data_IF_592323946861
#
_entry.id   IF_592323946861
#
_cell.length_a   1.000
_cell.length_b   1.000
_cell.length_c   1.000
_cell.angle_alpha   90.00
_cell.angle_beta   90.00
_cell.angle_gamma   90.00
#
_symmetry.space_group_name_H-M   'P 1'
#
loop_
_entity.id
_entity.type
_entity.pdbx_description
1 polymer ?
#
# COMPACT_ATOMS: atom_id res chain seq x y z
N UNK A 1 -11.73 1.32 -13.88
CA UNK A 1 -11.18 1.97 -14.67
C UNK A 1 -10.05 3.08 -14.95
N UNK A 2 -8.51 2.91 -14.96
CA UNK A 2 -7.76 3.91 -15.05
C UNK A 2 -8.03 5.35 -15.98
N UNK A 3 -8.07 6.63 -15.98
CA UNK A 3 -7.82 7.43 -17.52
C UNK A 3 -6.69 7.41 -17.42
N UNK A 4 -6.09 7.59 -18.86
CA UNK A 4 -4.90 7.42 -19.05
C UNK A 4 -4.38 9.23 -19.26
N UNK A 5 -3.30 9.12 -18.37
CA UNK A 5 -2.50 10.42 -18.58
C UNK A 5 -1.07 9.55 -18.32
N UNK A 6 -0.14 10.52 -18.97
CA UNK A 6 0.97 10.40 -18.74
C UNK A 6 1.76 10.66 -17.48
N UNK A 7 1.88 9.71 -17.28
CA UNK A 7 2.59 9.69 -14.82
C UNK A 7 3.91 10.94 -15.17
N UNK A 8 3.31 11.95 -14.07
CA UNK A 8 4.40 13.10 -14.08
C UNK A 8 5.11 12.34 -12.72
N UNK A 9 4.84 11.61 -11.98
CA UNK A 9 5.38 11.57 -10.67
C UNK A 9 5.49 10.13 -10.62
N UNK A 10 6.98 10.00 -9.88
CA UNK A 10 7.58 8.30 -9.83
C UNK A 10 7.25 8.54 -8.26
N UNK A 11 6.54 7.39 -7.42
CA UNK A 11 6.47 7.30 -5.88
C UNK A 11 6.93 5.95 -5.66
N UNK A 12 7.14 5.57 -4.43
CA UNK A 12 7.41 4.47 -4.01
C UNK A 12 7.05 4.79 -2.26
N UNK A 13 6.62 3.21 -1.64
CA UNK A 13 6.11 3.96 -0.46
C UNK A 13 7.34 2.40 0.48
N UNK A 14 7.83 3.04 1.87
CA UNK A 14 8.38 2.26 2.57
C UNK A 14 7.87 2.39 3.95
N UNK A 15 7.70 1.27 4.46
CA UNK A 15 6.70 0.69 4.90
C UNK A 15 5.31 0.04 4.70
N UNK A 16 5.15 -0.81 4.97
CA UNK A 16 3.03 -1.69 4.52
C UNK A 16 2.62 -1.71 5.48
N UNK A 17 2.72 -1.30 6.81
CA UNK A 17 2.35 -0.90 7.76
C UNK A 17 0.72 -0.30 7.78
N UNK A 18 0.26 0.00 8.78
CA UNK A 18 -0.86 0.42 8.84
C UNK A 18 -1.66 1.71 7.97
N UNK A 19 -0.81 2.57 7.74
CA UNK A 19 -1.08 3.72 6.75
C UNK A 19 -0.46 3.37 5.67
N UNK A 20 0.96 2.38 5.66
CA UNK A 20 1.17 2.51 3.99
C UNK A 20 0.79 1.26 3.21
N UNK A 21 -0.27 0.24 3.90
CA UNK A 21 -1.05 -0.62 3.03
C UNK A 21 -2.28 -0.89 3.42
N UNK A 22 -2.23 -1.52 5.22
CA UNK A 22 -2.93 -1.79 5.54
C UNK A 22 -3.95 -1.32 6.59
N UNK A 23 -4.63 -0.11 5.80
CA UNK A 23 -5.91 0.29 6.81
C UNK A 23 -7.35 -0.15 7.32
N UNK A 24 -7.71 0.34 8.00
CA UNK A 24 -8.77 -0.68 8.36
C UNK A 24 -9.68 -1.10 7.66
N UNK A 25 -9.88 -0.59 6.80
CA UNK A 25 -10.69 -0.86 5.25
C UNK A 25 -10.13 -2.50 4.62
N UNK A 26 -8.49 -2.34 4.64
CA UNK A 26 -8.61 -4.03 4.26
C UNK A 26 -7.83 -4.70 4.94
N UNK A 27 -7.68 -4.38 6.82
CA UNK A 27 -6.78 -5.31 7.80
C UNK A 27 -7.92 -4.61 9.20
N UNK A 28 -8.37 -5.35 9.76
CA UNK A 28 -8.61 -5.16 11.37
C UNK A 28 -7.49 -4.81 12.03
N UNK A 29 -7.69 -3.91 12.68
CA UNK A 29 -6.38 -3.34 13.72
C UNK A 29 -6.39 -5.03 14.47
N UNK A 30 -4.87 -5.44 14.64
CA UNK A 30 -4.73 -6.40 15.96
C UNK A 30 -4.82 -5.76 17.23
N UNK A 31 -4.91 -6.50 18.31
CA UNK A 31 -4.69 -6.13 19.07
C UNK A 31 -3.69 -6.23 20.22
N UNK A 32 -2.71 -7.45 19.61
CA UNK A 32 -1.71 -7.78 20.02
C UNK A 32 -0.19 -7.22 19.76
N UNK A 33 0.73 -7.42 20.71
CA UNK A 33 1.89 -6.51 21.27
C UNK A 33 2.81 -7.22 20.20
N UNK A 34 3.35 -6.97 19.03
CA UNK A 34 4.84 -7.40 18.67
C UNK A 34 6.02 -6.91 18.84
N UNK A 35 7.18 -7.78 18.62
CA UNK A 35 8.39 -6.81 18.91
C UNK A 35 8.61 -5.68 17.62
N UNK A 36 8.92 -4.69 18.48
CA UNK A 36 9.26 -3.79 16.96
C UNK A 36 10.74 -3.98 16.16
N UNK A 37 11.36 -5.13 16.19
CA UNK A 37 12.47 -5.76 15.70
C UNK A 37 11.76 -7.11 14.90
N UNK A 38 10.59 -7.46 14.81
CA UNK A 38 10.04 -8.72 14.28
C UNK A 38 10.24 -8.87 12.59
N UNK A 39 10.70 -9.02 12.08
CA UNK A 39 10.67 -9.29 10.34
C UNK A 39 9.33 -10.02 10.11
N UNK A 40 8.60 -10.60 10.74
CA UNK A 40 7.63 -11.57 9.87
C UNK A 40 6.53 -11.04 11.48
N UNK A 41 5.81 -9.76 11.20
CA UNK A 41 4.53 -9.30 11.99
C UNK A 41 3.42 -9.50 12.03
N UNK A 42 2.26 -10.04 13.02
CA UNK A 42 0.82 -10.16 12.94
C UNK A 42 0.20 -9.33 12.19
N UNK A 43 -0.06 -9.82 11.32
CA UNK A 43 -0.78 -9.67 9.73
C UNK A 43 -1.78 -10.12 9.69
N UNK A 44 -2.78 -9.28 9.84
CA UNK A 44 -4.85 -9.86 9.86
C UNK A 44 -4.81 -10.33 7.97
N UNK A 45 -5.61 -11.35 8.17
CA UNK A 45 -6.14 -11.42 6.19
C UNK A 45 -6.53 -10.00 5.66
N UNK A 46 -5.27 -9.81 4.27
CA UNK A 46 -5.90 -8.62 3.87
C UNK A 46 -6.61 -9.20 2.57
N UNK A 47 -7.99 -8.25 2.44
CA UNK A 47 -9.06 -8.18 1.70
C UNK A 47 -8.19 -7.57 0.07
N UNK A 48 -7.46 -8.04 -0.53
CA UNK A 48 -6.51 -7.34 -1.53
C UNK A 48 -7.39 -7.06 -2.95
N UNK A 49 -8.92 -7.78 -3.08
CA UNK A 49 -9.26 -7.10 -4.04
C UNK A 49 -10.36 -6.37 -3.66
N UNK A 50 -10.43 -6.11 -2.18
CA UNK A 50 -11.51 -4.84 -2.36
C UNK A 50 -11.39 -3.97 -2.67
N UNK A 51 -13.03 -3.46 -3.70
CA UNK A 51 -12.83 -2.80 -4.21
C UNK A 51 -14.07 -1.91 -4.16
N UNK A 52 -13.28 -0.30 -4.03
CA UNK A 52 -14.71 0.56 -3.47
C UNK A 52 -15.17 1.38 -4.26
N UNK A 53 -16.18 1.82 -4.99
CA UNK A 53 -16.70 2.90 -5.97
C UNK A 53 -16.47 4.51 -5.56
N UNK A 54 -15.74 5.76 -6.06
CA UNK A 54 -15.71 6.60 -5.70
C UNK A 54 -16.77 7.82 -5.72
N UNK A 55 -18.05 7.11 -6.70
CA UNK A 55 -18.58 8.21 -7.19
C UNK A 55 -19.82 8.71 -6.88
N UNK A 56 -20.40 7.58 -5.86
CA UNK A 56 -22.15 7.24 -5.61
C UNK A 56 -21.91 7.82 -3.80
N UNK A 57 -21.09 8.68 -3.22
CA UNK A 57 -21.39 9.14 -1.72
C UNK A 57 -21.72 10.97 -1.73
N UNK A 58 -22.54 11.26 -1.13
CA UNK A 58 -22.85 12.79 -0.36
C UNK A 58 -21.81 13.00 0.54
N UNK A 59 -21.24 13.75 0.87
CA UNK A 59 -20.29 14.45 1.53
C UNK A 59 -19.14 13.92 2.50
N UNK A 60 -18.43 14.88 3.05
CA UNK A 60 -17.37 14.95 3.81
C UNK A 60 -16.80 13.35 3.74
N UNK A 61 -16.27 12.56 3.03
CA UNK A 61 -15.01 11.33 3.67
C UNK A 61 -13.93 11.72 3.40
N UNK A 62 -12.65 11.91 3.92
CA UNK A 62 -11.46 11.65 3.88
C UNK A 62 -11.11 10.69 3.51
N UNK A 63 -10.94 10.33 2.22
CA UNK A 63 -10.09 10.18 0.74
C UNK A 63 -9.11 9.17 1.55
N UNK A 64 -8.34 8.22 0.16
CA UNK A 64 -7.32 7.31 0.96
C UNK A 64 -6.58 7.11 2.06
N UNK A 65 -6.84 6.02 2.55
CA UNK A 65 -6.66 6.29 4.11
C UNK A 65 -5.03 5.65 4.33
N UNK A 66 -4.17 4.77 2.66
CA UNK A 66 -2.90 4.26 2.59
C UNK A 66 -2.27 5.35 1.65
N UNK A 67 -1.21 5.63 1.59
CA UNK A 67 -0.40 5.98 1.23
C UNK A 67 -0.24 5.48 -0.50
N UNK A 68 -0.28 3.84 -0.34
CA UNK A 68 -0.19 3.16 -1.72
C UNK A 68 -1.31 3.34 -1.80
N UNK A 69 -2.58 3.63 -1.64
CA UNK A 69 -3.72 3.89 -2.21
C UNK A 69 -4.12 4.74 -2.80
N UNK A 70 -3.57 5.60 -2.03
CA UNK A 70 -3.41 7.37 -2.43
C UNK A 70 -2.58 7.32 -3.77
N UNK A 71 -1.41 6.87 -3.96
CA UNK A 71 -0.44 7.07 -5.25
C UNK A 71 -0.88 6.31 -6.24
N UNK A 72 -1.63 5.16 -6.02
CA UNK A 72 -2.19 4.29 -7.36
C UNK A 72 -2.98 4.57 -7.75
N UNK A 73 -4.36 5.16 -7.10
CA UNK A 73 -5.01 5.65 -6.97
C UNK A 73 -5.25 7.13 -7.85
N UNK A 74 -3.94 7.60 -8.44
CA UNK A 74 -4.04 8.75 -9.27
C UNK A 74 -3.02 8.71 -10.48
N UNK A 75 -3.87 9.03 -11.81
CA UNK A 75 -3.14 9.08 -12.59
C UNK A 75 -2.04 9.78 -12.99
N UNK A 76 -1.48 11.18 -12.59
CA UNK A 76 -0.22 11.55 -12.34
C UNK A 76 0.68 10.93 -11.79
N UNK A 77 0.37 10.29 -10.60
CA UNK A 77 1.38 9.09 -10.16
C UNK A 77 1.77 7.74 -10.75
N UNK A 78 2.61 7.28 -10.50
CA UNK A 78 3.41 5.99 -10.99
C UNK A 78 3.75 5.48 -9.66
N UNK A 79 3.05 4.81 -9.19
CA UNK A 79 3.58 3.82 -8.01
C UNK A 79 4.46 2.74 -8.68
N UNK A 80 5.96 2.61 -8.28
CA UNK A 80 6.85 2.10 -9.26
C UNK A 80 7.11 1.02 -8.00
N UNK A 81 7.14 0.94 -6.32
CA UNK A 81 8.25 0.29 -5.56
C UNK A 81 7.24 0.36 -4.65
N UNK A 82 7.08 -1.07 -3.76
CA UNK A 82 7.36 -0.92 -2.07
C UNK A 82 8.19 -1.57 -1.25
N UNK A 83 8.17 -0.96 -0.30
CA UNK A 83 9.76 -1.67 0.42
C UNK A 83 8.95 -1.66 2.34
N UNK A 84 8.90 -3.29 2.25
CA UNK A 84 8.89 -3.36 3.74
C UNK A 84 9.62 -4.75 3.95
N UNK A 85 10.09 -4.71 5.62
CA UNK A 85 10.79 -5.98 6.23
C UNK A 85 9.84 -7.75 6.08
N UNK A 86 8.94 -7.55 5.81
CA UNK A 86 7.80 -8.34 6.30
C UNK A 86 7.14 -8.62 4.11
N UNK A 87 7.97 -9.93 4.14
CA UNK A 87 7.41 -10.60 2.82
C UNK A 87 6.32 -10.73 2.54
N UNK A 88 5.42 -11.21 3.56
CA UNK A 88 4.14 -11.36 3.15
C UNK A 88 3.04 -10.27 2.81
N UNK A 89 3.42 -8.97 3.61
CA UNK A 89 3.23 -7.38 2.83
C UNK A 89 3.20 -7.22 1.40
N UNK A 90 5.16 -7.82 1.04
CA UNK A 90 5.25 -7.23 -0.20
C UNK A 90 4.59 -7.96 -1.07
N UNK A 91 3.87 -9.28 -1.20
CA UNK A 91 3.65 -10.13 -1.64
C UNK A 91 2.24 -9.58 -2.27
N UNK A 92 1.72 -8.94 -0.83
CA UNK A 92 -0.04 -8.55 -1.14
C UNK A 92 0.35 -7.30 -1.95
N UNK A 93 1.64 -6.63 -1.51
CA UNK A 93 1.12 -5.41 -2.35
C UNK A 93 1.54 -5.51 -3.61
N UNK A 94 2.38 -6.79 -3.98
CA UNK A 94 2.72 -6.86 -5.45
C UNK A 94 1.16 -7.54 -6.34
N UNK A 95 0.39 -8.13 -5.57
CA UNK A 95 -0.73 -8.68 -5.99
C UNK A 95 -1.77 -7.54 -5.90
N UNK A 96 -2.06 -6.39 -5.31
CA UNK A 96 -3.35 -5.61 -5.48
C UNK A 96 -2.49 -4.17 -5.87
N UNK A 97 -1.51 -4.23 -6.14
CA UNK A 97 -1.35 -3.18 -7.47
C UNK A 97 -0.63 -3.72 -9.05
N UNK A 98 0.10 -4.57 -8.56
CA UNK A 98 0.89 -5.16 -10.01
C UNK A 98 1.97 -4.51 -10.15
N UNK A 99 2.58 -4.42 -8.95
CA UNK A 99 4.14 -4.03 -8.85
C UNK A 99 5.36 -4.99 -8.66
N UNK A 100 5.81 -4.93 -9.27
CA UNK A 100 7.24 -5.76 -8.94
C UNK A 100 9.11 -5.11 -8.30
N UNK A 101 8.56 -4.38 -8.39
CA UNK A 101 10.17 -3.62 -7.62
C UNK A 101 9.64 -3.87 -6.22
N UNK A 102 10.06 -4.50 -5.46
CA UNK A 102 9.89 -4.92 -4.40
C UNK A 102 11.11 -5.26 -3.11
N UNK A 103 11.03 -4.34 -2.34
CA UNK A 103 12.39 -4.58 -1.21
C UNK A 103 12.43 -5.01 0.13
N UNK A 104 13.23 -5.74 0.87
CA UNK A 104 13.07 -5.62 1.83
C UNK A 104 14.03 -4.90 3.24
N UNK A 105 14.54 -3.93 2.31
CA UNK A 105 15.70 -2.77 2.61
C UNK A 105 15.54 -1.84 1.89
N UNK A 106 15.31 -0.43 3.00
CA UNK A 106 15.07 0.38 2.01
C UNK A 106 16.25 1.37 1.85
N UNK A 107 17.42 0.95 2.13
CA UNK A 107 18.61 1.75 1.49
C UNK A 107 19.10 1.01 0.80
N UNK A 108 18.89 -0.22 -0.36
CA UNK A 108 19.23 -1.28 -0.99
C UNK A 108 17.89 -0.67 -2.38
N UNK A 109 16.74 -0.07 -1.73
CA UNK A 109 15.75 0.92 -3.00
C UNK A 109 16.32 2.01 -3.01
N UNK A 110 16.74 3.07 -2.18
CA UNK A 110 17.09 4.32 -2.06
C UNK A 110 18.85 4.43 -2.93
N UNK A 111 19.36 3.24 -3.39
CA UNK A 111 20.34 3.50 -3.89
C UNK A 111 20.45 2.69 -5.73
N UNK A 112 19.45 2.96 -5.98
CA UNK A 112 18.94 2.10 -7.46
C UNK A 112 18.83 3.79 -7.92
#
# INVERSE_FOLDING_TARGET
>A
MRKPSTPEYRAAVIGLGWMGMRDEYLASRIPDRFDIDDAERPTPSLNIHLAFYHHDHPGDSGLPTSYAEAFWNRSEINLIAGVDRDKSRLQAFAERYSIQQLYTDAVEMLSQ
#
